data_IF_164540823139
#
_entry.id   IF_164540823139
#
_cell.length_a   1.000
_cell.length_b   1.000
_cell.length_c   1.000
_cell.angle_alpha   90.00
_cell.angle_beta   90.00
_cell.angle_gamma   90.00
#
_symmetry.space_group_name_H-M   'P 1'
#
loop_
_entity.id
_entity.type
_entity.pdbx_description
1 polymer ?
#
# COMPACT_ATOMS: atom_id res chain seq x y z
N UNK A 1 -28.29 7.98 0.75
CA UNK A 1 -26.98 7.18 0.83
C UNK A 1 -25.95 7.71 1.16
N UNK A 2 -25.53 7.25 2.58
CA UNK A 2 -24.22 7.69 3.06
C UNK A 2 -22.97 6.80 2.66
N UNK A 3 -22.44 7.23 1.42
CA UNK A 3 -21.62 7.02 1.17
C UNK A 3 -20.28 8.06 1.26
N UNK A 4 -19.19 8.03 1.78
CA UNK A 4 -17.77 8.79 1.59
C UNK A 4 -16.81 8.67 2.91
N UNK A 5 -17.54 8.77 3.82
CA UNK A 5 -16.35 9.30 5.09
C UNK A 5 -15.52 8.01 5.41
N UNK A 6 -16.05 6.67 5.60
CA UNK A 6 -15.42 5.46 5.97
C UNK A 6 -14.11 4.68 5.03
N UNK A 7 -14.60 4.41 3.60
CA UNK A 7 -14.23 4.07 2.86
C UNK A 7 -12.20 4.86 2.74
N UNK A 8 -11.93 5.93 2.41
CA UNK A 8 -10.90 6.20 2.49
C UNK A 8 -9.81 6.13 4.12
N UNK A 9 -10.36 5.99 5.53
CA UNK A 9 -9.46 5.81 6.04
C UNK A 9 -9.41 3.63 6.30
N UNK A 10 -10.26 3.11 5.81
CA UNK A 10 -10.27 1.78 5.49
C UNK A 10 -9.74 1.25 4.27
N UNK A 11 -8.85 2.30 3.93
CA UNK A 11 -8.07 2.23 2.12
C UNK A 11 -6.99 1.41 2.87
N UNK A 12 -6.35 0.26 2.20
CA UNK A 12 -4.81 -0.87 2.82
C UNK A 12 -5.31 -1.58 3.81
N UNK A 13 -6.44 -1.23 4.59
CA UNK A 13 -5.99 -1.72 6.21
C UNK A 13 -6.88 -2.50 6.29
N UNK A 14 -8.02 -3.13 5.36
CA UNK A 14 -9.11 -4.29 5.37
C UNK A 14 -8.76 -5.02 4.08
N UNK A 15 -9.55 -6.43 3.40
CA UNK A 15 -9.14 -7.23 1.96
C UNK A 15 -10.48 -6.41 1.15
N UNK A 16 -11.46 -6.18 1.88
CA UNK A 16 -12.24 -5.17 0.61
C UNK A 16 -12.09 -3.90 -0.14
N UNK A 17 -10.81 -3.64 0.24
CA UNK A 17 -10.08 -2.34 0.25
C UNK A 17 -8.92 -1.94 0.39
N UNK A 18 -8.15 -3.08 -0.73
CA UNK A 18 -6.75 -3.15 -0.74
C UNK A 18 -5.63 -2.14 -1.41
N UNK A 19 -4.48 -1.77 -1.12
CA UNK A 19 -3.76 -0.99 -1.72
C UNK A 19 -3.37 -1.94 -3.23
N UNK A 20 -3.87 -1.37 -4.30
CA UNK A 20 -3.98 -1.95 -5.74
C UNK A 20 -2.29 -1.62 -6.64
N UNK A 21 -1.60 -2.91 -6.62
CA UNK A 21 -0.55 -2.14 -7.23
C UNK A 21 -0.59 -3.11 -8.90
N UNK A 22 0.25 -2.84 -9.44
CA UNK A 22 0.48 -3.61 -10.82
C UNK A 22 1.54 -5.03 -11.23
N UNK A 23 0.78 -5.57 -10.03
CA UNK A 23 1.96 -7.13 -10.18
C UNK A 23 2.68 -7.42 -8.74
N UNK A 24 3.31 -8.30 -8.55
CA UNK A 24 4.34 -8.65 -7.46
C UNK A 24 5.34 -7.62 -7.73
N UNK A 25 5.83 -6.99 -8.82
CA UNK A 25 7.50 -6.58 -8.91
C UNK A 25 7.12 -4.75 -8.34
N UNK A 26 5.78 -4.38 -8.48
CA UNK A 26 5.24 -3.09 -7.68
C UNK A 26 5.40 -3.15 -5.90
N UNK A 27 5.50 -4.86 -5.36
CA UNK A 27 5.79 -4.53 -3.64
C UNK A 27 6.65 -4.13 -3.52
N UNK A 28 7.57 -4.10 -3.74
CA UNK A 28 9.26 -3.53 -3.51
C UNK A 28 9.13 -1.79 -4.14
N UNK A 29 8.83 -1.78 -4.70
CA UNK A 29 8.54 -0.34 -5.21
C UNK A 29 7.59 0.35 -4.16
N UNK A 30 6.54 -0.22 -4.09
CA UNK A 30 5.55 0.45 -2.95
C UNK A 30 6.07 0.25 -1.61
N UNK A 31 6.95 -0.36 -0.67
CA UNK A 31 7.26 -0.52 0.46
C UNK A 31 8.26 0.22 -0.16
N UNK A 32 9.52 0.66 -1.00
CA UNK A 32 10.65 1.72 -0.64
C UNK A 32 10.26 2.83 -0.72
N UNK A 33 9.16 3.30 -1.29
CA UNK A 33 8.57 4.34 -1.45
C UNK A 33 7.82 4.80 -0.19
N UNK A 34 7.17 3.68 0.56
CA UNK A 34 6.36 4.03 1.87
C UNK A 34 7.24 4.73 3.14
N UNK A 35 6.88 5.25 3.74
CA UNK A 35 7.02 6.11 5.03
C UNK A 35 6.07 6.57 5.91
N UNK A 36 6.48 6.52 6.86
CA UNK A 36 5.28 6.67 8.10
C UNK A 36 4.90 8.81 8.00
N UNK A 37 3.72 8.99 8.09
CA UNK A 37 3.26 10.48 8.23
C UNK A 37 4.10 11.11 8.00
N UNK A 38 5.36 10.39 9.56
CA UNK A 38 6.42 11.90 10.14
C UNK A 38 7.84 11.56 8.91
N UNK A 39 7.69 10.22 8.32
CA UNK A 39 8.65 10.26 7.19
C UNK A 39 10.00 9.22 7.56
N UNK A 40 9.42 8.34 8.38
CA UNK A 40 10.12 7.16 8.78
C UNK A 40 10.13 6.62 7.73
N UNK A 41 11.02 5.36 7.57
CA UNK A 41 11.08 4.26 6.30
C UNK A 41 10.34 3.11 7.57
N UNK A 42 9.64 2.50 6.25
CA UNK A 42 8.72 1.40 7.15
C UNK A 42 9.39 0.56 6.17
N UNK A 43 9.24 -1.14 7.51
CA UNK A 43 10.16 -1.65 7.38
C UNK A 43 8.84 -2.94 7.11
N UNK A 44 8.93 -4.71 6.13
CA UNK A 44 7.80 -4.88 6.03
C UNK A 44 7.83 -6.36 6.19
N UNK A 45 7.22 -7.71 6.06
CA UNK A 45 7.01 -8.85 6.06
C UNK A 45 5.68 -9.31 5.25
N UNK A 46 6.14 -10.16 4.36
CA UNK A 46 4.20 -10.97 3.75
C UNK A 46 3.86 -12.06 5.52
N UNK A 47 2.89 -11.74 5.52
CA UNK A 47 2.19 -13.29 6.80
C UNK A 47 1.66 -13.95 6.30
N UNK A 48 1.40 -13.65 5.10
CA UNK A 48 0.29 -14.33 4.14
C UNK A 48 -0.80 -13.88 3.47
N UNK A 49 -1.68 -14.36 3.17
CA UNK A 49 -2.63 -14.04 1.74
C UNK A 49 -4.14 -14.14 2.60
N UNK A 50 -5.37 -13.77 1.75
CA UNK A 50 -6.64 -14.24 2.60
C UNK A 50 -7.59 -13.64 1.24
N UNK A 51 -8.57 -14.54 1.09
CA UNK A 51 -9.52 -14.09 -0.19
C UNK A 51 -10.49 -13.13 0.91
N UNK A 52 -11.15 -12.07 -0.45
CA UNK A 52 -12.51 -11.56 -0.46
C UNK A 52 -12.98 -12.10 -0.87
N UNK A 53 -14.74 -11.94 -0.40
CA UNK A 53 -15.93 -12.40 -1.48
C UNK A 53 -15.95 -11.86 -2.96
N UNK A 54 -15.97 -10.45 -2.92
CA UNK A 54 -15.82 -9.93 -3.96
C UNK A 54 -14.36 -9.96 -4.72
N UNK A 55 -13.75 -10.58 -4.71
CA UNK A 55 -12.09 -10.38 -5.27
C UNK A 55 -11.69 -11.96 -5.85
N UNK A 56 -11.66 -12.02 -7.42
CA UNK A 56 -11.49 -13.07 -7.92
C UNK A 56 -10.55 -13.59 -8.09
N UNK A 57 -9.03 -13.37 -6.93
CA UNK A 57 -7.78 -13.50 -6.67
C UNK A 57 -7.49 -13.27 -5.09
N UNK A 58 -6.44 -13.92 -4.73
CA UNK A 58 -5.99 -13.90 -3.57
C UNK A 58 -5.50 -12.07 -2.77
N UNK A 59 -5.72 -11.93 -1.93
CA UNK A 59 -5.24 -10.35 -1.17
C UNK A 59 -4.18 -10.91 -0.34
N UNK A 60 -2.79 -10.36 -0.81
CA UNK A 60 -1.70 -10.46 -0.49
C UNK A 60 -2.01 -9.30 1.18
N UNK A 61 -1.37 -10.28 2.52
CA UNK A 61 -1.45 -9.66 3.79
C UNK A 61 0.23 -9.26 4.35
N UNK A 62 0.43 -8.38 4.66
CA UNK A 62 1.76 -7.87 5.23
C UNK A 62 1.32 -7.31 6.65
N UNK A 63 2.62 -7.46 7.30
CA UNK A 63 2.91 -6.52 8.31
C UNK A 63 4.13 -5.67 7.99
N UNK A 64 3.51 -4.46 8.09
CA UNK A 64 4.26 -2.90 7.88
C UNK A 64 5.09 -2.32 9.31
N UNK A 65 6.03 -2.23 9.44
CA UNK A 65 6.57 -1.28 10.70
C UNK A 65 7.19 -0.23 10.95
N UNK A 66 6.66 0.53 11.48
CA UNK A 66 6.98 2.34 11.59
C UNK A 66 7.63 2.55 12.75
N UNK A 67 7.63 3.91 13.07
CA UNK A 67 7.62 4.34 14.46
C UNK A 67 6.85 4.79 15.21
N UNK A 68 5.34 4.56 14.32
CA UNK A 68 3.81 4.16 14.78
C UNK A 68 3.49 3.12 14.92
N UNK A 69 4.81 2.10 15.25
CA UNK A 69 4.02 0.32 15.55
C UNK A 69 4.28 -0.47 14.62
N UNK A 70 3.73 -1.56 14.19
CA UNK A 70 2.89 -2.37 13.03
C UNK A 70 1.71 -1.83 13.23
N UNK A 71 1.41 -2.03 11.71
CA UNK A 71 0.01 -2.11 11.09
C UNK A 71 -0.09 -3.69 10.16
N UNK A 72 -1.32 -3.96 9.62
CA UNK A 72 -1.78 -4.68 9.09
C UNK A 72 -1.75 -4.08 7.40
N UNK A 73 -1.45 -4.39 6.43
CA UNK A 73 -1.48 -3.57 5.14
C UNK A 73 -2.02 -4.51 4.03
N UNK A 74 -2.94 -4.80 3.27
CA UNK A 74 -3.81 -5.68 2.32
C UNK A 74 -3.25 -5.29 1.25
N UNK A 75 -2.86 -6.24 0.27
CA UNK A 75 -2.45 -5.40 -0.96
C UNK A 75 -2.72 -6.43 -1.95
N UNK A 76 -3.35 -5.69 -2.96
CA UNK A 76 -4.15 -6.08 -4.75
C UNK A 76 -3.21 -6.54 -5.64
N UNK A 77 -2.26 -7.36 -5.80
CA UNK A 77 -1.31 -7.22 -6.96
C UNK A 77 -1.68 -7.80 -8.17
N UNK A 78 -2.94 -8.14 -8.41
CA UNK A 78 -3.84 -8.14 -9.58
C UNK A 78 -4.62 -7.29 -10.25
N UNK A 79 -4.84 -6.54 -9.82
CA UNK A 79 -5.28 -5.26 -9.99
C UNK A 79 -4.95 -4.48 -11.08
N UNK A 80 -5.42 -3.38 -11.45
CA UNK A 80 -5.09 -2.26 -12.35
C UNK A 80 -4.77 -1.27 -11.20
N UNK A 81 -3.77 -0.75 -10.65
CA UNK A 81 -3.55 -0.20 -9.36
C UNK A 81 -2.82 0.96 -9.88
N UNK A 82 -3.43 2.06 -8.84
CA UNK A 82 -2.61 3.70 -8.76
C UNK A 82 -1.82 3.01 -7.22
N UNK A 83 -0.17 4.02 -7.44
CA UNK A 83 0.38 4.13 -6.29
C UNK A 83 -0.55 5.13 -5.58
N UNK A 84 -0.74 4.30 -4.19
CA UNK A 84 -1.68 5.38 -3.58
C UNK A 84 -1.22 5.06 -2.11
N UNK A 85 -0.97 5.91 -1.17
CA UNK A 85 -0.26 5.39 0.55
C UNK A 85 -2.05 5.06 1.17
N UNK A 86 -1.98 4.13 2.22
CA UNK A 86 -3.15 4.32 3.09
C UNK A 86 -2.85 6.24 3.87
N UNK A 87 -3.93 5.53 4.75
CA UNK A 87 -3.74 6.73 5.45
C UNK A 87 -2.98 6.91 7.12
N UNK A 88 -2.35 7.58 7.21
CA UNK A 88 -1.45 7.71 8.03
C UNK A 88 0.45 7.07 7.48
N UNK A 89 0.31 6.94 6.32
CA UNK A 89 1.48 6.78 5.30
C UNK A 89 1.43 8.00 4.51
N UNK A 90 2.87 8.38 3.92
CA UNK A 90 3.24 9.07 2.45
C UNK A 90 3.67 8.22 1.36
N UNK A 91 4.08 7.89 0.45
CA UNK A 91 4.94 7.99 -0.45
C UNK A 91 6.08 8.77 -1.13
N UNK A 92 7.48 8.19 -1.19
CA UNK A 92 8.87 9.23 -1.39
C UNK A 92 8.01 10.11 -2.66
N UNK A 93 8.53 11.43 -2.72
CA UNK A 93 8.34 12.10 -3.71
C UNK A 93 8.90 10.97 -5.25
N UNK A 94 8.48 11.09 -6.20
CA UNK A 94 9.24 10.75 -7.44
C UNK A 94 10.24 11.51 -7.70
N UNK A 95 11.51 10.77 -7.18
CA UNK A 95 12.49 11.40 -7.46
C UNK A 95 12.91 11.17 -8.91
N UNK A 96 12.23 11.98 -9.76
CA UNK A 96 12.73 11.82 -11.58
C UNK A 96 14.48 12.28 -11.34
N UNK A 97 14.84 10.99 -11.71
CA UNK A 97 16.09 12.03 -12.27
C UNK A 97 16.09 13.25 -12.96
N UNK A 98 16.48 14.35 -12.78
CA UNK A 98 16.93 15.65 -13.55
C UNK A 98 17.55 14.91 -14.31
N UNK A 99 17.40 15.02 -16.09
CA UNK A 99 17.73 14.88 -16.92
C UNK A 99 18.67 16.01 -17.25
N UNK A 100 19.86 15.97 -16.21
CA UNK A 100 20.77 16.51 -16.00
C UNK A 100 21.98 16.59 -17.34
N UNK A 101 21.61 17.20 -17.94
CA UNK A 101 22.74 17.84 -18.88
C UNK A 101 24.06 16.35 -19.63
N UNK A 102 23.16 15.91 -21.22
CA UNK A 102 24.17 15.29 -22.39
C UNK A 102 24.81 16.55 -22.84
#
# INVERSE_FOLDING_TARGET
MLISKNQNEEYGYVPSNPVLLNGYADIKHFFGELHTEKGCRVTYRRIGSTFESQSNHMIDVFEASGDDGNKLLYLDVYGNGQFKAPKGYKLAPKIYPSKKDR
#
